data_IF_580666624262
#
_entry.id   IF_580666624262
#
_cell.length_a   1.000
_cell.length_b   1.000
_cell.length_c   1.000
_cell.angle_alpha   90.00
_cell.angle_beta   90.00
_cell.angle_gamma   90.00
#
_symmetry.space_group_name_H-M   'P 1'
#
loop_
_entity.id
_entity.type
_entity.pdbx_description
1 polymer ?
#
# COMPACT_ATOMS: atom_id res chain seq x y z
N UNK A 1 15.52 3.12 25.18
CA UNK A 1 16.00 3.56 24.38
C UNK A 1 15.48 3.98 22.72
N UNK A 2 15.24 2.30 22.40
CA UNK A 2 14.43 2.23 21.13
C UNK A 2 12.60 2.97 21.02
N UNK A 3 11.91 2.88 22.27
CA UNK A 3 10.76 3.76 22.01
C UNK A 3 10.94 5.15 21.91
N UNK A 4 12.19 5.78 22.79
CA UNK A 4 12.59 7.35 22.44
C UNK A 4 13.14 7.75 20.68
N UNK A 5 13.49 6.54 20.36
CA UNK A 5 13.33 6.76 18.50
C UNK A 5 12.83 6.56 17.67
N UNK A 6 12.06 5.47 18.10
CA UNK A 6 10.68 5.71 17.44
C UNK A 6 9.69 6.53 17.43
N UNK A 7 9.67 7.30 18.52
CA UNK A 7 9.01 8.46 19.27
C UNK A 7 9.37 9.63 18.38
N UNK A 8 10.75 9.67 18.46
CA UNK A 8 11.15 11.08 17.91
C UNK A 8 10.84 11.18 16.20
N UNK A 9 11.33 9.36 15.68
CA UNK A 9 10.66 9.83 14.17
C UNK A 9 9.60 9.91 13.86
N UNK A 10 8.30 9.26 14.76
CA UNK A 10 7.00 9.62 14.69
C UNK A 10 6.50 11.02 14.37
N UNK A 11 7.46 11.55 15.69
CA UNK A 11 7.20 13.62 15.57
C UNK A 11 7.67 14.08 14.48
N UNK A 12 8.92 13.52 14.01
CA UNK A 12 9.31 14.53 12.38
C UNK A 12 8.45 14.10 11.76
N UNK A 13 8.28 12.89 11.23
CA UNK A 13 7.41 12.54 10.47
C UNK A 13 5.98 13.69 10.40
N UNK A 14 5.34 13.42 11.66
CA UNK A 14 4.24 14.32 11.96
C UNK A 14 4.20 16.06 11.53
N UNK A 15 5.29 16.46 12.35
CA UNK A 15 5.91 17.59 11.92
C UNK A 15 5.85 17.87 10.42
N UNK A 16 6.36 17.56 9.87
CA UNK A 16 7.18 17.42 8.00
C UNK A 16 5.73 17.28 7.55
N UNK A 17 4.70 16.69 8.24
CA UNK A 17 3.38 16.56 7.47
C UNK A 17 2.72 17.30 7.56
N UNK A 18 2.89 18.22 9.14
CA UNK A 18 1.94 19.20 8.82
C UNK A 18 2.55 20.84 7.89
N UNK A 19 3.49 20.52 8.30
CA UNK A 19 4.35 21.78 7.90
C UNK A 19 4.01 21.63 6.29
N UNK A 20 3.86 20.85 5.63
CA UNK A 20 3.94 20.67 3.93
C UNK A 20 2.43 21.09 3.56
N UNK A 21 1.62 20.14 4.61
CA UNK A 21 0.04 20.70 4.26
C UNK A 21 -0.39 22.29 4.61
N UNK A 22 0.21 22.66 5.27
CA UNK A 22 -0.24 23.86 6.04
C UNK A 22 0.49 24.99 4.79
N UNK A 23 1.63 24.56 4.36
CA UNK A 23 2.10 24.89 3.09
C UNK A 23 1.82 24.91 1.92
N UNK A 24 0.92 23.81 1.46
CA UNK A 24 0.25 23.81 -0.02
C UNK A 24 -1.12 24.80 0.14
N UNK A 25 -1.65 24.33 1.38
CA UNK A 25 -3.32 25.23 1.57
C UNK A 25 -2.98 26.33 1.65
N UNK A 26 -2.17 26.96 1.90
CA UNK A 26 -1.54 28.52 1.85
C UNK A 26 -1.46 29.21 0.81
N UNK A 27 -0.22 28.21 0.01
CA UNK A 27 -0.04 28.80 -1.51
C UNK A 27 -1.16 28.45 -2.69
N UNK A 28 -2.78 27.68 -2.20
CA UNK A 28 -3.41 27.47 -2.88
C UNK A 28 -4.70 28.37 -2.69
N UNK A 29 -4.43 28.54 -1.25
CA UNK A 29 -5.44 29.71 -1.09
C UNK A 29 -4.90 31.06 -1.41
N UNK A 30 -3.40 31.48 -2.17
CA UNK A 30 -3.20 32.66 -2.81
C UNK A 30 -3.46 32.58 -4.03
N UNK A 31 -3.35 31.21 -4.79
CA UNK A 31 -3.40 30.91 -6.18
C UNK A 31 -4.93 31.64 -6.27
N UNK A 32 -5.38 30.87 -5.77
CA UNK A 32 -7.04 31.34 -6.02
C UNK A 32 -7.61 32.49 -5.67
N UNK A 33 -6.89 33.67 -4.51
CA UNK A 33 -6.91 34.84 -4.82
C UNK A 33 -6.59 35.61 -5.73
N UNK A 34 -5.29 35.46 -6.24
CA UNK A 34 -4.52 35.81 -6.99
C UNK A 34 -5.60 36.21 -8.54
N UNK A 35 -6.32 34.40 -8.67
CA UNK A 35 -7.30 34.02 -9.49
C UNK A 35 -8.82 34.76 -9.97
N UNK A 36 -9.13 34.71 -8.41
CA UNK A 36 -10.29 35.39 -8.45
C UNK A 36 -10.38 37.25 -8.40
N UNK A 37 -8.88 37.62 -8.38
CA UNK A 37 -8.88 38.84 -8.72
C UNK A 37 -8.65 39.25 -10.45
N UNK A 38 -7.99 38.25 -10.70
CA UNK A 38 -8.06 38.25 -12.20
C UNK A 38 -9.25 38.17 -13.60
N UNK A 39 -10.31 37.26 -12.60
CA UNK A 39 -11.48 37.17 -13.33
C UNK A 39 -12.37 38.38 -12.52
N UNK A 40 -12.62 39.39 -12.09
CA UNK A 40 -12.93 40.48 -10.88
C UNK A 40 -14.19 40.85 -12.14
N UNK A 41 -13.64 40.82 -13.51
CA UNK A 41 -14.44 41.70 -14.88
C UNK A 41 -15.33 40.50 -15.25
N UNK A 42 -15.46 39.53 -14.59
CA UNK A 42 -16.72 38.70 -15.06
C UNK A 42 -17.80 38.46 -14.04
N UNK A 43 -18.57 39.22 -14.37
CA UNK A 43 -19.55 39.44 -12.97
C UNK A 43 -20.66 37.96 -13.16
N UNK A 44 -21.21 37.70 -11.68
CA UNK A 44 -22.23 36.49 -11.79
C UNK A 44 -23.02 36.58 -10.95
N UNK A 45 -24.39 36.72 -11.22
CA UNK A 45 -25.49 37.04 -10.39
C UNK A 45 -26.34 35.46 -10.74
N UNK A 46 -26.84 35.57 -9.14
CA UNK A 46 -28.17 34.60 -9.26
C UNK A 46 -29.63 34.97 -10.03
N UNK A 47 -29.68 35.93 -10.37
CA UNK A 47 -30.40 36.38 -10.84
C UNK A 47 -31.08 35.36 -11.94
N UNK A 48 -32.42 35.08 -12.72
CA UNK A 48 -32.60 34.33 -13.56
C UNK A 48 -32.91 35.14 -15.08
N UNK A 49 -32.72 36.47 -15.45
CA UNK A 49 -32.46 37.15 -16.34
C UNK A 49 -31.54 38.18 -16.02
N UNK A 50 -30.85 39.25 -16.96
CA UNK A 50 -30.72 40.08 -16.91
C UNK A 50 -31.74 41.34 -16.64
N UNK A 51 -31.72 42.63 -16.18
CA UNK A 51 -32.05 43.59 -15.95
C UNK A 51 -32.95 43.99 -17.32
N UNK A 52 -34.21 44.39 -17.29
CA UNK A 52 -34.82 44.59 -18.76
C UNK A 52 -34.44 46.38 -18.63
N UNK A 53 -34.19 46.53 -20.01
CA UNK A 53 -33.42 47.41 -20.57
C UNK A 53 -31.97 47.84 -20.67
N UNK A 54 -31.33 46.57 -20.48
CA UNK A 54 -29.98 46.63 -21.13
C UNK A 54 -29.66 46.79 -22.73
N UNK A 55 -29.17 47.62 -22.81
CA UNK A 55 -29.47 48.36 -24.41
C UNK A 55 -28.59 47.30 -25.42
N UNK A 56 -28.57 46.22 -25.88
CA UNK A 56 -27.82 45.28 -27.05
C UNK A 56 -28.22 44.03 -26.63
N UNK A 57 -28.96 43.56 -25.43
CA UNK A 57 -29.47 42.08 -25.38
C UNK A 57 -30.28 41.23 -26.71
N UNK A 58 -31.49 42.13 -27.51
CA UNK A 58 -32.62 42.02 -27.92
C UNK A 58 -31.74 40.58 -29.46
N UNK A 59 -30.47 40.48 -29.38
CA UNK A 59 -30.09 39.01 -30.40
C UNK A 59 -28.84 38.88 -29.30
N UNK A 60 -29.15 37.81 -28.53
CA UNK A 60 -27.97 37.09 -28.14
C UNK A 60 -28.34 35.34 -27.61
N UNK A 61 -27.45 34.49 -28.11
CA UNK A 61 -27.75 33.51 -28.12
C UNK A 61 -27.13 32.79 -26.76
N UNK A 62 -28.14 32.19 -25.85
CA UNK A 62 -27.36 31.72 -24.61
C UNK A 62 -26.40 30.37 -24.59
N UNK A 63 -25.39 30.65 -23.72
CA UNK A 63 -24.93 29.90 -23.40
C UNK A 63 -24.34 29.19 -22.11
N UNK A 64 -24.88 27.76 -21.94
CA UNK A 64 -24.17 26.86 -20.28
C UNK A 64 -22.55 27.12 -20.12
N UNK A 65 -21.94 28.27 -19.25
CA UNK A 65 -21.26 28.14 -18.97
C UNK A 65 -20.95 27.03 -17.70
N UNK A 66 -20.05 26.45 -17.57
CA UNK A 66 -19.67 25.40 -15.92
C UNK A 66 -18.33 25.86 -15.54
N UNK A 67 -18.05 25.01 -14.33
CA UNK A 67 -16.87 24.53 -13.43
C UNK A 67 -17.41 23.60 -12.78
N UNK A 68 -16.38 22.72 -12.71
CA UNK A 68 -16.40 21.52 -11.58
C UNK A 68 -15.01 21.87 -10.86
N UNK A 69 -15.11 21.07 -9.65
CA UNK A 69 -13.39 20.93 -8.82
C UNK A 69 -13.85 19.99 -7.79
N UNK A 70 -13.17 18.85 -8.02
CA UNK A 70 -13.08 18.16 -6.82
C UNK A 70 -12.09 18.36 -5.85
N UNK A 71 -12.34 18.65 -4.44
CA UNK A 71 -11.77 18.65 -3.54
C UNK A 71 -11.51 18.02 -2.72
N UNK A 72 -10.42 17.15 -1.76
CA UNK A 72 -10.28 16.62 -0.97
C UNK A 72 -9.32 16.97 0.30
N UNK A 73 -9.76 16.84 1.71
CA UNK A 73 -9.70 16.99 2.91
C UNK A 73 -7.88 16.24 3.12
N UNK A 74 -6.83 17.40 3.40
CA UNK A 74 -6.11 16.47 3.80
C UNK A 74 -6.08 15.60 5.04
N UNK A 75 -5.17 14.29 4.97
CA UNK A 75 -4.99 13.33 5.61
C UNK A 75 -4.69 13.93 7.35
N UNK A 76 -3.80 14.85 7.48
CA UNK A 76 -3.35 15.02 8.85
C UNK A 76 -4.21 15.64 9.22
N UNK A 77 -5.50 16.59 8.72
CA UNK A 77 -6.41 17.43 9.40
C UNK A 77 -7.60 16.37 9.90
N UNK A 78 -7.41 15.60 9.25
CA UNK A 78 -8.40 13.76 9.66
C UNK A 78 -7.69 13.30 10.73
N UNK A 79 -6.12 12.88 10.80
CA UNK A 79 -6.02 12.60 12.40
C UNK A 79 -6.30 13.58 13.09
N UNK A 80 -6.35 14.98 13.22
CA UNK A 80 -5.75 16.22 14.54
C UNK A 80 -7.58 16.23 14.34
N UNK A 81 -8.78 16.06 13.68
CA UNK A 81 -9.81 15.88 13.96
C UNK A 81 -10.32 14.39 14.56
N UNK A 82 -9.60 13.52 14.39
CA UNK A 82 -10.34 12.11 15.54
C UNK A 82 -9.52 12.12 16.41
N UNK A 83 -8.41 12.69 17.06
CA UNK A 83 -8.21 13.27 18.41
C UNK A 83 -8.92 14.37 18.93
N UNK A 84 -9.75 15.09 18.14
CA UNK A 84 -10.60 16.67 18.79
C UNK A 84 -12.29 15.70 18.81
N UNK A 85 -12.26 14.37 18.69
CA UNK A 85 -13.57 13.47 18.76
C UNK A 85 -14.31 13.73 20.03
N UNK A 86 -12.67 13.79 21.36
CA UNK A 86 -12.68 13.63 22.18
C UNK A 86 -12.92 15.01 23.23
N UNK A 87 -12.86 16.10 22.52
CA UNK A 87 -13.23 17.42 23.08
C UNK A 87 -14.44 17.87 22.31
N UNK A 88 -15.13 17.12 21.43
CA UNK A 88 -15.97 18.36 20.89
C UNK A 88 -15.93 19.68 20.28
N UNK A 89 -16.71 19.82 19.26
CA UNK A 89 -16.95 21.56 18.39
C UNK A 89 -17.27 21.37 17.15
N UNK A 90 -17.65 22.47 16.20
CA UNK A 90 -18.20 22.15 15.08
C UNK A 90 -16.77 22.11 14.08
N UNK A 91 -17.28 21.26 12.96
CA UNK A 91 -16.57 20.73 11.81
C UNK A 91 -15.91 21.91 10.77
N UNK A 92 -15.42 22.88 11.71
CA UNK A 92 -14.68 24.24 10.97
C UNK A 92 -13.84 23.50 9.91
N UNK A 93 -12.99 22.12 9.59
CA UNK A 93 -12.15 21.45 9.11
C UNK A 93 -13.44 21.42 7.62
N UNK A 94 -14.50 21.24 7.42
CA UNK A 94 -15.42 20.51 6.58
C UNK A 94 -16.12 22.03 5.73
N UNK A 95 -16.48 23.14 6.72
CA UNK A 95 -17.25 24.20 6.24
C UNK A 95 -15.83 24.80 5.49
N UNK A 96 -14.58 25.00 6.02
CA UNK A 96 -13.56 25.86 5.05
C UNK A 96 -13.62 24.86 3.75
N UNK A 97 -13.56 23.55 3.74
CA UNK A 97 -13.38 22.76 2.32
C UNK A 97 -14.02 22.94 1.24
N UNK A 98 -15.59 23.34 2.22
CA UNK A 98 -16.68 23.48 0.93
C UNK A 98 -16.34 24.84 0.49
N UNK A 99 -15.99 25.81 1.62
CA UNK A 99 -15.96 27.25 1.15
C UNK A 99 -15.01 27.60 -0.03
N UNK A 100 -13.47 26.68 0.21
CA UNK A 100 -12.73 26.99 -1.14
C UNK A 100 -12.91 25.82 -2.07
N UNK A 101 -13.73 25.08 -2.36
CA UNK A 101 -14.15 24.12 -3.27
C UNK A 101 -15.51 25.19 -4.45
N UNK A 102 -15.79 25.80 -3.25
CA UNK A 102 -17.45 26.67 -3.79
C UNK A 102 -16.26 27.79 -4.15
N UNK A 103 -15.49 28.55 -4.10
CA UNK A 103 -14.37 29.60 -4.75
C UNK A 103 -13.81 29.04 -5.57
N UNK A 104 -13.07 27.79 -5.85
CA UNK A 104 -12.74 27.40 -6.79
C UNK A 104 -13.26 26.95 -8.10
N UNK A 105 -14.93 26.32 -7.99
CA UNK A 105 -15.60 26.08 -9.25
C UNK A 105 -16.05 27.24 -9.52
N UNK A 106 -16.47 28.61 -9.08
CA UNK A 106 -16.62 29.92 -9.13
C UNK A 106 -15.36 30.60 -9.88
N UNK A 107 -14.58 30.09 -9.96
CA UNK A 107 -13.26 30.53 -10.51
C UNK A 107 -13.36 29.78 -11.77
N UNK A 108 -13.28 28.12 -11.94
CA UNK A 108 -13.32 27.74 -13.27
C UNK A 108 -14.40 28.09 -13.93
N UNK A 109 -15.90 28.58 -13.41
CA UNK A 109 -16.51 28.75 -14.21
C UNK A 109 -16.45 30.17 -14.75
N UNK A 110 -16.24 31.38 -13.90
CA UNK A 110 -15.59 32.31 -14.44
C UNK A 110 -14.59 32.33 -15.86
N UNK A 111 -13.47 31.38 -15.16
CA UNK A 111 -12.40 31.43 -16.69
C UNK A 111 -13.44 30.35 -17.52
N UNK A 112 -14.04 29.49 -17.57
CA UNK A 112 -14.96 29.28 -18.98
C UNK A 112 -15.85 30.45 -19.76
N UNK A 113 -16.01 31.29 -18.54
CA UNK A 113 -16.92 32.51 -19.40
C UNK A 113 -16.06 33.22 -20.22
N UNK A 114 -15.01 33.56 -19.56
CA UNK A 114 -13.62 35.07 -20.09
C UNK A 114 -13.74 33.46 -21.39
N UNK A 115 -13.07 32.24 -21.31
CA UNK A 115 -12.41 31.96 -22.70
C UNK A 115 -13.69 31.91 -23.90
N UNK A 116 -15.16 32.04 -23.38
CA UNK A 116 -16.19 32.56 -24.26
C UNK A 116 -16.24 33.35 -24.51
N UNK A 117 -15.58 34.62 -24.18
CA UNK A 117 -15.51 36.26 -24.10
C UNK A 117 -17.08 36.61 -23.51
N UNK A 118 -17.62 36.10 -22.29
CA UNK A 118 -18.63 36.52 -21.56
C UNK A 118 -18.08 37.22 -20.77
N UNK A 119 -18.58 38.38 -19.89
CA UNK A 119 -18.60 39.31 -19.18
C UNK A 119 -19.42 39.06 -18.08
N UNK A 120 -20.99 38.35 -18.13
CA UNK A 120 -21.98 38.07 -17.38
C UNK A 120 -22.38 36.66 -17.69
N UNK A 121 -22.76 36.31 -16.31
CA UNK A 121 -23.03 35.20 -16.10
C UNK A 121 -24.52 35.13 -15.24
N UNK A 122 -25.45 34.40 -15.64
CA UNK A 122 -26.93 34.80 -15.24
C UNK A 122 -26.92 33.40 -14.63
N UNK A 123 -28.28 33.45 -13.81
CA UNK A 123 -28.61 32.11 -12.82
C UNK A 123 -27.51 31.21 -12.33
N UNK A 124 -26.39 32.18 -11.79
CA UNK A 124 -25.78 30.75 -11.26
C UNK A 124 -26.10 30.05 -10.01
N UNK A 125 -25.99 28.93 -9.92
CA UNK A 125 -26.28 27.67 -9.07
C UNK A 125 -25.01 27.19 -9.09
N UNK A 126 -25.08 26.20 -7.48
CA UNK A 126 -24.09 25.48 -7.18
C UNK A 126 -24.57 24.02 -6.34
N UNK A 127 -24.03 23.04 -6.83
CA UNK A 127 -24.48 21.40 -6.66
C UNK A 127 -23.32 21.06 -6.09
N UNK A 128 -23.47 20.22 -4.58
CA UNK A 128 -22.46 19.35 -3.99
C UNK A 128 -22.46 18.43 -3.79
N UNK A 129 -21.56 17.34 -4.74
CA UNK A 129 -21.81 15.98 -4.43
C UNK A 129 -20.36 15.38 -3.59
N UNK A 130 -21.21 14.54 -3.00
CA UNK A 130 -19.52 13.74 -1.82
C UNK A 130 -19.44 12.70 -2.39
N UNK A 131 -17.66 12.39 -2.92
CA UNK A 131 -17.40 11.01 -3.22
C UNK A 131 -16.62 10.06 -2.57
N UNK A 132 -16.43 10.62 -1.49
CA UNK A 132 -15.78 10.07 -0.23
C UNK A 132 -16.43 8.38 0.66
N UNK A 133 -16.67 7.90 0.52
CA UNK A 133 -17.57 6.98 1.70
C UNK A 133 -16.76 7.03 3.13
N UNK A 134 -17.72 7.39 3.74
CA UNK A 134 -17.12 7.80 5.36
C UNK A 134 -17.26 6.13 5.83
N UNK A 135 -18.02 5.23 5.47
CA UNK A 135 -17.71 3.80 6.24
C UNK A 135 -16.07 3.05 5.93
N UNK A 136 -15.42 3.33 4.83
CA UNK A 136 -14.53 3.09 4.32
C UNK A 136 -13.39 3.81 5.25
N UNK A 137 -13.83 5.04 6.03
CA UNK A 137 -12.75 5.40 6.85
C UNK A 137 -12.02 6.46 6.10
N UNK A 138 -12.02 6.88 5.13
CA UNK A 138 -11.78 8.38 3.38
C UNK A 138 -11.57 9.10 4.20
N UNK A 139 -10.86 10.03 3.77
CA UNK A 139 -11.07 11.49 3.74
C UNK A 139 -11.89 11.80 3.27
N UNK A 140 -12.58 13.56 3.55
CA UNK A 140 -13.80 14.06 3.33
C UNK A 140 -13.50 14.28 1.53
N UNK A 141 -13.70 14.12 0.70
CA UNK A 141 -14.26 14.24 -0.55
C UNK A 141 -15.21 14.96 -1.25
N UNK A 142 -15.34 16.25 -2.06
CA UNK A 142 -16.23 16.87 -2.12
C UNK A 142 -16.08 17.50 -3.48
N UNK A 143 -17.08 16.94 -4.96
CA UNK A 143 -17.16 18.00 -5.80
C UNK A 143 -18.06 19.03 -5.59
N UNK A 144 -17.71 20.25 -6.36
CA UNK A 144 -18.57 21.07 -6.48
C UNK A 144 -18.42 21.78 -8.01
N UNK A 145 -19.65 21.55 -8.37
CA UNK A 145 -20.34 22.00 -9.77
C UNK A 145 -20.83 23.42 -9.43
N UNK A 146 -20.25 24.47 -10.36
CA UNK A 146 -21.15 25.82 -10.54
C UNK A 146 -21.47 25.81 -11.98
N UNK A 147 -22.69 26.33 -12.37
CA UNK A 147 -23.11 26.32 -13.58
C UNK A 147 -24.20 27.80 -13.48
N UNK A 148 -24.19 28.12 -14.84
CA UNK A 148 -25.35 29.76 -14.95
C UNK A 148 -25.25 29.79 -16.57
N UNK A 149 -25.64 30.85 -17.19
CA UNK A 149 -25.74 30.95 -18.54
C UNK A 149 -25.10 32.22 -18.61
N UNK A 150 -24.46 32.31 -19.59
CA UNK A 150 -23.98 33.55 -20.39
C UNK A 150 -24.65 33.89 -21.49
N UNK A 151 -24.61 35.50 -22.20
CA UNK A 151 -25.07 35.68 -23.17
C UNK A 151 -23.89 36.09 -24.81
N UNK A 152 -23.50 35.65 -25.39
CA UNK A 152 -22.68 36.03 -26.76
C UNK A 152 -23.79 36.92 -27.62
N UNK A 153 -23.73 37.94 -28.45
CA UNK A 153 -24.12 38.25 -29.66
C UNK A 153 -24.88 37.34 -30.46
N UNK A 154 -25.80 37.31 -30.89
CA UNK A 154 -26.25 36.06 -32.18
C UNK A 154 -25.46 36.22 -33.35
N UNK A 155 -24.91 35.20 -34.07
CA UNK A 155 -24.44 35.72 -35.43
C UNK A 155 -25.23 34.37 -36.20
N UNK A 156 -26.38 35.11 -37.00
CA UNK A 156 -26.61 34.27 -38.33
C UNK A 156 -27.83 33.84 -38.09
N UNK A 157 -28.05 32.53 -38.63
CA UNK A 157 -28.54 31.40 -38.12
C UNK A 157 -28.33 30.50 -37.24
N UNK A 158 -29.14 29.95 -36.16
CA UNK A 158 -28.49 28.73 -35.21
C UNK A 158 -27.38 27.86 -35.73
N UNK A 159 -27.45 27.47 -36.69
CA UNK A 159 -26.22 26.77 -36.99
C UNK A 159 -24.89 27.40 -37.70
N UNK A 160 -25.16 28.64 -37.60
CA UNK A 160 -23.85 29.85 -37.45
C UNK A 160 -23.53 30.51 -36.40
N UNK A 161 -23.97 30.14 -35.23
CA UNK A 161 -23.88 30.80 -33.89
C UNK A 161 -22.80 30.37 -33.06
N UNK A 162 -22.02 30.60 -32.88
CA UNK A 162 -20.75 30.59 -32.09
C UNK A 162 -20.62 29.33 -30.92
N UNK A 163 -22.04 29.17 -30.48
CA UNK A 163 -22.78 28.14 -29.95
C UNK A 163 -22.89 26.66 -30.15
N UNK A 164 -22.11 26.38 -31.18
CA UNK A 164 -22.32 25.01 -32.19
C UNK A 164 -22.12 23.77 -30.86
N UNK A 165 -22.81 23.00 -31.00
CA UNK A 165 -22.79 21.76 -30.29
C UNK A 165 -21.44 21.37 -29.78
N UNK A 166 -20.65 21.55 -28.98
CA UNK A 166 -19.29 20.87 -28.76
C UNK A 166 -20.23 19.76 -28.44
N UNK A 167 -19.86 18.26 -29.20
CA UNK A 167 -20.02 17.07 -28.66
C UNK A 167 -19.27 17.20 -26.69
N UNK A 168 -20.29 16.72 -26.51
CA UNK A 168 -20.01 16.82 -24.81
C UNK A 168 -18.36 15.40 -24.99
N UNK A 169 -17.17 16.50 -24.41
CA UNK A 169 -16.61 15.85 -23.46
C UNK A 169 -16.76 14.51 -23.62
N UNK A 170 -15.88 13.83 -24.86
CA UNK A 170 -15.91 12.28 -24.68
C UNK A 170 -15.12 11.60 -23.52
N UNK A 171 -15.82 11.35 -22.28
CA UNK A 171 -15.01 10.76 -21.19
C UNK A 171 -14.39 9.34 -22.00
N UNK A 172 -13.26 10.28 -22.33
CA UNK A 172 -11.93 8.72 -22.68
C UNK A 172 -12.20 8.04 -21.40
N UNK A 173 -12.77 6.49 -21.43
CA UNK A 173 -12.74 6.09 -20.20
C UNK A 173 -11.07 5.79 -20.43
N UNK A 174 -10.57 6.46 -18.89
CA UNK A 174 -9.02 6.55 -18.52
C UNK A 174 -9.23 4.83 -19.02
N UNK A 175 -8.19 4.36 -19.81
CA UNK A 175 -7.78 2.99 -20.00
C UNK A 175 -6.74 2.88 -19.13
N UNK A 176 -7.46 2.63 -17.86
CA UNK A 176 -6.77 1.89 -16.81
C UNK A 176 -6.03 0.80 -16.86
N UNK A 177 -4.33 0.75 -16.67
CA UNK A 177 -3.39 0.26 -17.02
C UNK A 177 -3.65 -1.07 -16.81
N UNK A 178 -4.08 -2.23 -17.48
CA UNK A 178 -4.55 -3.11 -17.13
C UNK A 178 -3.76 -4.03 -16.53
N UNK A 179 -3.19 -4.33 -15.45
CA UNK A 179 -2.12 -5.23 -14.92
C UNK A 179 -1.91 -6.67 -15.48
N UNK A 180 -3.00 -7.44 -16.03
CA UNK A 180 -2.75 -8.95 -16.69
C UNK A 180 -2.65 -8.49 -17.80
N UNK A 181 -2.77 -7.68 -18.84
CA UNK A 181 -2.68 -7.55 -20.50
C UNK A 181 -0.98 -7.50 -20.68
N UNK A 182 -0.22 -6.58 -19.36
CA UNK A 182 1.26 -5.90 -19.52
C UNK A 182 2.00 -7.59 -19.49
N UNK A 183 2.89 -7.96 -20.41
CA UNK A 183 3.43 -9.48 -19.87
C UNK A 183 4.35 -9.13 -18.74
N UNK A 184 5.00 -8.24 -18.49
CA UNK A 184 6.02 -8.23 -17.52
C UNK A 184 5.10 -8.27 -16.37
N UNK A 185 4.01 -7.46 -15.74
CA UNK A 185 3.16 -7.37 -14.58
C UNK A 185 2.27 -8.80 -14.76
N UNK A 186 1.94 -9.13 -15.53
CA UNK A 186 1.30 -10.14 -15.79
C UNK A 186 2.36 -11.32 -14.92
N UNK A 187 3.54 -11.74 -15.74
CA UNK A 187 4.31 -12.74 -15.02
C UNK A 187 4.72 -12.90 -13.81
N UNK A 188 4.52 -11.00 -13.05
CA UNK A 188 5.15 -11.10 -11.81
C UNK A 188 4.17 -11.45 -11.19
N UNK A 189 2.74 -11.12 -11.53
CA UNK A 189 1.53 -11.90 -10.88
C UNK A 189 1.46 -13.00 -10.38
N UNK A 190 1.63 -14.30 -11.71
CA UNK A 190 1.83 -15.13 -11.63
C UNK A 190 2.81 -15.50 -10.42
N UNK A 191 4.36 -15.25 -10.84
CA UNK A 191 5.38 -15.67 -10.17
C UNK A 191 4.82 -15.27 -8.72
N UNK A 192 4.31 -13.85 -8.18
CA UNK A 192 3.69 -14.03 -6.81
C UNK A 192 2.57 -14.93 -6.06
N UNK A 193 2.27 -15.50 -6.89
CA UNK A 193 1.14 -16.42 -6.44
C UNK A 193 2.04 -18.15 -6.32
N UNK A 194 2.71 -18.36 -7.45
CA UNK A 194 3.48 -19.16 -7.28
C UNK A 194 4.57 -19.52 -6.12
N UNK A 195 5.00 -18.63 -5.81
CA UNK A 195 5.76 -18.38 -4.22
C UNK A 195 4.93 -18.43 -3.50
N UNK A 196 3.67 -18.15 -3.18
CA UNK A 196 2.81 -18.03 -2.51
C UNK A 196 2.44 -19.46 -2.01
N UNK A 197 1.74 -20.22 -3.04
CA UNK A 197 1.50 -21.62 -2.80
C UNK A 197 2.97 -22.86 -2.45
N UNK A 198 4.20 -22.01 -2.94
CA UNK A 198 5.65 -22.79 -2.61
C UNK A 198 5.39 -22.49 -1.03
N UNK A 199 5.40 -21.44 -0.77
CA UNK A 199 5.56 -21.34 0.89
C UNK A 199 4.56 -21.67 1.65
N UNK A 200 3.36 -21.88 1.14
CA UNK A 200 2.25 -22.22 2.06
C UNK A 200 2.45 -23.84 2.23
N UNK A 201 2.97 -24.25 0.84
CA UNK A 201 3.27 -25.85 0.47
C UNK A 201 4.22 -26.19 1.17
N UNK A 202 5.17 -25.89 1.66
CA UNK A 202 6.21 -26.06 2.44
C UNK A 202 5.70 -26.21 3.52
N UNK A 203 5.02 -24.96 4.48
CA UNK A 203 4.15 -24.73 5.60
C UNK A 203 3.63 -26.46 5.87
N UNK A 204 2.79 -26.82 5.02
CA UNK A 204 2.44 -27.91 5.06
C UNK A 204 2.84 -29.21 5.02
N UNK A 205 3.46 -29.07 3.81
CA UNK A 205 4.19 -30.56 3.38
C UNK A 205 5.49 -30.91 4.41
N UNK A 206 5.94 -30.18 4.67
CA UNK A 206 7.29 -30.29 6.11
C UNK A 206 7.31 -31.83 6.42
N UNK A 207 5.83 -32.25 7.65
CA UNK A 207 5.37 -33.43 7.44
C UNK A 207 5.99 -34.75 6.51
N UNK A 208 5.64 -34.48 5.51
CA UNK A 208 5.82 -35.36 4.29
C UNK A 208 7.21 -35.81 3.80
N UNK A 209 8.13 -35.17 4.10
CA UNK A 209 9.39 -35.15 3.25
C UNK A 209 10.35 -36.23 4.43
N UNK A 210 11.01 -36.81 3.86
CA UNK A 210 12.09 -37.72 4.30
C UNK A 210 12.97 -37.17 5.18
N UNK A 211 13.65 -35.71 4.88
CA UNK A 211 14.37 -35.01 5.77
C UNK A 211 13.61 -33.55 6.03
N UNK A 212 13.75 -33.53 7.56
CA UNK A 212 13.10 -31.79 7.60
C UNK A 212 14.20 -31.37 8.39
N UNK A 213 14.85 -30.49 7.68
CA UNK A 213 15.58 -29.47 7.32
C UNK A 213 15.08 -28.53 8.67
N UNK A 214 15.98 -28.00 9.62
CA UNK A 214 15.70 -26.76 10.22
C UNK A 214 17.54 -26.08 10.40
N UNK A 215 17.28 -24.29 10.31
CA UNK A 215 18.62 -24.20 10.58
C UNK A 215 19.38 -24.01 11.63
N UNK A 216 20.03 -24.00 12.02
CA UNK A 216 21.57 -24.42 13.66
C UNK A 216 21.32 -23.58 14.38
N UNK A 217 21.67 -22.04 13.20
CA UNK A 217 22.31 -20.90 14.77
C UNK A 217 20.78 -19.48 14.08
N UNK A 218 20.01 -20.35 13.62
CA UNK A 218 19.10 -19.22 13.23
C UNK A 218 19.50 -18.55 11.62
N UNK A 219 17.92 -18.65 10.83
CA UNK A 219 18.10 -18.18 9.19
C UNK A 219 19.11 -17.01 9.38
N UNK A 220 19.46 -16.86 8.07
CA UNK A 220 20.47 -15.35 7.79
C UNK A 220 19.44 -14.66 7.34
N UNK A 221 18.23 -14.31 8.00
CA UNK A 221 17.48 -12.99 7.58
C UNK A 221 17.69 -12.08 6.71
N UNK A 222 19.01 -11.37 7.99
CA UNK A 222 19.61 -10.35 7.07
C UNK A 222 19.90 -9.98 5.56
N UNK A 223 20.28 -11.00 5.61
CA UNK A 223 21.21 -11.40 3.85
C UNK A 223 20.00 -11.75 3.00
N UNK A 224 19.19 -12.82 3.47
CA UNK A 224 17.32 -12.99 2.81
C UNK A 224 16.87 -11.56 2.48
N UNK A 225 16.52 -10.46 3.70
CA UNK A 225 16.02 -9.41 3.11
C UNK A 225 16.69 -8.27 2.25
N UNK A 226 17.56 -8.03 2.16
CA UNK A 226 19.26 -7.66 1.30
C UNK A 226 18.98 -7.96 0.07
N UNK A 227 18.58 -9.39 -0.25
CA UNK A 227 18.53 -9.81 -1.43
C UNK A 227 17.04 -9.94 -2.01
N UNK A 228 16.54 -10.24 -1.19
CA UNK A 228 14.96 -9.56 -1.54
C UNK A 228 14.35 -7.88 -1.93
N UNK A 229 15.21 -6.89 -1.52
CA UNK A 229 14.55 -5.62 -1.58
C UNK A 229 15.52 -5.50 -2.84
N UNK A 230 16.62 -5.74 -3.00
CA UNK A 230 17.64 -5.85 -4.49
C UNK A 230 16.53 -6.10 -5.69
N UNK A 231 16.35 -7.63 -5.61
CA UNK A 231 15.37 -8.39 -6.50
C UNK A 231 14.11 -7.95 -6.58
N UNK A 232 13.27 -7.45 -6.06
CA UNK A 232 12.31 -6.27 -5.91
C UNK A 232 12.38 -5.23 -6.21
N UNK A 233 13.47 -4.29 -6.29
CA UNK A 233 14.12 -3.05 -6.98
C UNK A 233 14.76 -3.88 -8.23
N UNK A 234 15.10 -4.27 -9.35
CA UNK A 234 15.45 -5.34 -10.36
C UNK A 234 14.12 -5.43 -11.24
N UNK A 235 13.01 -5.98 -10.29
CA UNK A 235 11.66 -6.31 -10.67
C UNK A 235 10.83 -5.29 -11.11
N UNK A 236 11.36 -4.17 -10.09
CA UNK A 236 10.53 -2.78 -10.40
C UNK A 236 11.05 -1.95 -11.42
N UNK A 237 12.53 -1.94 -11.56
CA UNK A 237 12.97 -1.47 -13.01
C UNK A 237 12.90 -1.74 -14.29
N UNK A 238 12.86 -3.34 -14.18
CA UNK A 238 12.61 -4.20 -15.54
C UNK A 238 11.11 -3.77 -15.46
N UNK A 239 10.16 -3.84 -15.17
CA UNK A 239 8.83 -3.41 -14.66
C UNK A 239 8.49 -1.62 -16.09
N UNK A 240 9.45 -1.29 -15.48
CA UNK A 240 9.59 0.24 -15.72
C UNK A 240 10.31 0.55 -17.14
N UNK A 241 11.21 -0.19 -17.84
CA UNK A 241 11.65 -0.32 -19.20
C UNK A 241 10.53 -1.19 -19.42
N UNK A 242 9.79 -1.89 -19.56
CA UNK A 242 8.99 -2.57 -20.53
C UNK A 242 6.71 -1.88 -19.84
N UNK A 243 7.38 -0.38 -19.69
CA UNK A 243 5.74 1.04 -19.71
C UNK A 243 5.47 0.57 -18.45
N UNK A 244 5.71 -0.10 -17.39
CA UNK A 244 4.75 -0.31 -16.27
C UNK A 244 4.75 1.10 -15.54
N UNK A 245 3.46 1.53 -15.19
CA UNK A 245 3.93 2.75 -14.41
C UNK A 245 4.03 2.75 -12.86
N UNK A 246 4.57 3.75 -12.72
CA UNK A 246 5.19 3.73 -10.95
C UNK A 246 4.54 3.32 -10.00
N UNK A 247 2.85 4.04 -10.00
CA UNK A 247 1.55 4.11 -9.02
C UNK A 247 1.67 2.86 -9.12
N UNK A 248 1.57 1.40 -9.73
CA UNK A 248 1.48 0.36 -9.75
C UNK A 248 2.87 -0.79 -9.52
N UNK A 249 3.52 -0.38 -10.30
CA UNK A 249 5.26 -0.93 -9.80
C UNK A 249 5.50 -0.83 -8.52
N UNK A 250 5.55 -0.05 -7.67
CA UNK A 250 6.20 0.10 -6.40
C UNK A 250 5.11 -0.82 -5.68
N UNK A 251 4.45 -0.48 -5.60
CA UNK A 251 3.26 -1.70 -4.54
C UNK A 251 3.47 -2.68 -4.51
N UNK A 252 3.50 -3.47 -6.33
CA UNK A 252 4.04 -4.63 -6.65
C UNK A 252 5.09 -4.67 -5.97
N UNK A 253 6.28 -3.87 -5.90
CA UNK A 253 7.81 -4.66 -5.56
C UNK A 253 7.66 -4.76 -4.03
N UNK A 254 6.99 -3.30 -3.42
CA UNK A 254 6.91 -3.43 -2.21
C UNK A 254 6.56 -5.29 -1.10
N UNK A 255 5.12 -5.05 -1.49
CA UNK A 255 4.31 -6.70 -1.81
C UNK A 255 5.15 -7.93 -1.89
N UNK A 256 6.35 -7.54 -2.97
CA UNK A 256 6.93 -9.07 -3.09
C UNK A 256 7.86 -9.00 -2.03
N UNK A 257 8.74 -8.09 -1.53
CA UNK A 257 9.84 -8.15 -0.48
C UNK A 257 9.76 -9.13 0.27
N UNK A 258 8.10 -9.20 1.30
CA UNK A 258 8.19 -10.22 2.53
C UNK A 258 8.15 -11.81 1.85
N UNK A 259 7.09 -11.86 0.36
CA UNK A 259 7.07 -12.83 -0.27
C UNK A 259 8.51 -13.39 -0.45
N UNK A 260 9.47 -13.28 -1.40
CA UNK A 260 10.88 -13.29 -1.36
C UNK A 260 11.51 -14.02 -0.17
N UNK A 261 11.63 -13.18 0.76
CA UNK A 261 12.36 -13.09 2.01
C UNK A 261 11.74 -14.78 2.48
N UNK A 262 10.36 -14.89 2.90
CA UNK A 262 9.87 -16.08 2.83
C UNK A 262 10.40 -17.27 1.81
N UNK A 263 10.21 -17.00 0.52
CA UNK A 263 11.02 -17.88 -0.53
C UNK A 263 12.33 -18.25 0.10
N UNK A 264 13.15 -17.43 0.10
CA UNK A 264 14.63 -17.26 0.29
C UNK A 264 15.04 -18.48 1.42
N UNK A 265 13.91 -18.34 2.54
CA UNK A 265 14.02 -18.80 3.92
C UNK A 265 13.92 -20.52 3.16
N UNK A 266 12.86 -20.85 2.39
CA UNK A 266 12.38 -22.07 2.57
C UNK A 266 13.43 -22.78 1.22
N UNK A 267 13.55 -21.89 0.35
CA UNK A 267 14.28 -22.69 -0.83
C UNK A 267 15.91 -22.27 -0.02
N UNK A 268 16.67 -21.85 0.34
CA UNK A 268 17.80 -21.58 0.81
C UNK A 268 18.18 -23.09 2.29
N UNK A 269 16.65 -23.24 2.54
CA UNK A 269 16.77 -24.79 3.24
C UNK A 269 16.93 -25.94 2.52
N UNK A 270 16.03 -26.08 1.42
CA UNK A 270 15.69 -27.15 0.70
C UNK A 270 17.11 -27.39 0.05
N UNK A 271 17.46 -26.46 -0.98
CA UNK A 271 18.87 -26.23 -1.94
C UNK A 271 20.03 -26.40 -1.42
N UNK A 272 20.05 -25.80 0.41
CA UNK A 272 21.80 -26.06 0.77
C UNK A 272 21.37 -27.84 1.82
N UNK A 273 20.43 -28.31 1.90
CA UNK A 273 20.04 -29.41 2.96
C UNK A 273 20.26 -30.72 1.50
N UNK A 274 19.55 -30.47 0.60
CA UNK A 274 19.89 -31.64 -0.18
C UNK A 274 21.28 -31.58 -1.16
N UNK A 275 21.33 -30.28 -1.61
CA UNK A 275 22.77 -30.76 -2.04
C UNK A 275 23.93 -30.98 -1.13
N UNK A 276 24.24 -30.97 0.08
CA UNK A 276 24.96 -31.23 1.28
C UNK A 276 24.29 -32.68 1.26
N UNK A 277 23.39 -33.32 0.93
CA UNK A 277 23.53 -34.37 0.90
C UNK A 277 24.25 -34.76 -0.10
N UNK A 278 23.94 -34.33 -1.54
CA UNK A 278 24.62 -34.90 -2.99
C UNK A 278 26.30 -35.25 -2.51
N UNK A 279 26.84 -34.03 -1.91
CA UNK A 279 27.91 -33.77 -1.75
C UNK A 279 28.59 -34.22 -0.49
N UNK A 280 27.78 -34.65 0.24
CA UNK A 280 28.19 -35.68 1.73
C UNK A 280 27.41 -36.78 2.07
N UNK A 281 27.62 -37.77 0.62
CA UNK A 281 27.11 -39.08 0.58
C UNK A 281 27.10 -40.01 1.95
N UNK A 282 28.12 -39.95 2.44
CA UNK A 282 28.14 -40.68 3.80
C UNK A 282 28.55 -40.27 4.86
N UNK A 283 27.80 -38.88 5.05
CA UNK A 283 27.29 -38.12 5.82
C UNK A 283 26.72 -38.91 7.18
N UNK A 284 27.69 -38.89 8.58
CA UNK A 284 26.99 -40.29 9.25
C UNK A 284 26.27 -39.29 10.30
N UNK A 285 24.61 -39.83 11.01
CA UNK A 285 23.75 -39.15 11.86
C UNK A 285 25.41 -38.99 13.28
N UNK A 286 25.63 -37.61 13.49
CA UNK A 286 26.68 -37.36 14.66
C UNK A 286 25.85 -37.68 15.95
N UNK A 287 26.75 -38.15 16.73
CA UNK A 287 26.61 -38.24 18.08
C UNK A 287 26.35 -36.37 18.87
N UNK A 288 25.12 -36.03 19.36
CA UNK A 288 25.08 -34.97 20.03
C UNK A 288 24.57 -35.41 21.76
N UNK A 289 25.52 -34.66 22.73
CA UNK A 289 24.94 -35.34 24.03
C UNK A 289 24.10 -33.71 24.47
N UNK A 290 23.05 -33.71 24.96
CA UNK A 290 22.17 -32.75 26.06
C UNK A 290 22.99 -32.23 27.02
N UNK A 291 23.34 -30.84 26.94
CA UNK A 291 23.22 -30.49 28.91
C UNK A 291 22.17 -29.55 28.85
N UNK A 292 22.62 -28.84 30.25
CA UNK A 292 22.03 -28.00 31.00
C UNK A 292 21.50 -27.33 30.11
N UNK A 293 20.26 -26.42 29.92
CA UNK A 293 19.73 -25.70 29.26
C UNK A 293 19.42 -26.21 27.89
N UNK A 294 19.36 -27.17 27.55
CA UNK A 294 18.98 -27.86 26.06
C UNK A 294 19.98 -27.60 25.11
N UNK A 295 21.39 -27.31 25.91
CA UNK A 295 22.62 -27.08 24.94
C UNK A 295 23.18 -28.10 24.22
N UNK A 296 23.25 -28.49 22.96
CA UNK A 296 23.59 -29.62 21.98
C UNK A 296 25.20 -29.41 22.06
N UNK A 297 25.64 -30.51 22.79
CA UNK A 297 27.27 -30.88 22.47
C UNK A 297 28.08 -31.91 21.60
N UNK A 298 28.70 -31.33 20.94
CA UNK A 298 29.00 -32.89 19.60
C UNK A 298 30.23 -33.40 20.55
N UNK A 299 29.58 -34.76 20.52
CA UNK A 299 30.77 -35.92 20.62
C UNK A 299 32.09 -35.54 20.20
N UNK A 300 31.77 -35.44 18.27
CA UNK A 300 33.08 -35.30 17.51
C UNK A 300 33.78 -33.72 17.41
N UNK A 301 35.31 -33.78 17.45
CA UNK A 301 35.59 -32.23 17.24
C UNK A 301 35.15 -31.99 16.05
N UNK A 302 34.88 -30.44 16.18
CA UNK A 302 34.74 -29.35 15.11
C UNK A 302 33.28 -29.42 14.52
N UNK A 303 31.94 -30.30 15.18
CA UNK A 303 30.72 -29.62 14.88
C UNK A 303 30.40 -28.48 15.57
N UNK A 304 29.72 -27.53 15.34
CA UNK A 304 29.14 -26.67 16.40
C UNK A 304 28.35 -27.00 17.41
N UNK A 305 27.98 -26.29 18.22
CA UNK A 305 27.71 -26.29 19.60
C UNK A 305 26.27 -25.45 19.33
N UNK A 306 25.01 -26.17 19.68
CA UNK A 306 23.74 -25.03 19.14
C UNK A 306 22.84 -25.43 20.64
N UNK A 307 21.63 -24.50 20.86
CA UNK A 307 20.68 -24.66 21.50
C UNK A 307 19.50 -24.88 21.31
N UNK A 308 18.81 -25.53 21.79
CA UNK A 308 17.36 -25.52 21.53
C UNK A 308 16.56 -24.64 22.08
N UNK A 309 15.46 -24.21 21.83
CA UNK A 309 14.31 -23.50 22.20
C UNK A 309 13.86 -23.55 24.08
N UNK A 310 14.51 -22.80 25.11
CA UNK A 310 14.65 -23.42 26.31
C UNK A 310 13.59 -22.58 27.13
N UNK A 311 12.18 -22.23 26.27
CA UNK A 311 11.40 -22.24 26.97
C UNK A 311 10.05 -23.15 26.55
N UNK A 312 10.29 -23.77 25.92
CA UNK A 312 9.24 -25.15 25.24
C UNK A 312 9.40 -26.04 26.44
N UNK A 313 8.06 -26.07 27.14
CA UNK A 313 7.65 -26.90 28.03
C UNK A 313 7.67 -28.64 27.67
N UNK A 314 7.71 -28.25 26.23
CA UNK A 314 8.12 -29.78 25.31
C UNK A 314 9.52 -30.40 25.08
N UNK A 315 10.42 -29.62 25.07
CA UNK A 315 11.93 -30.00 25.61
C UNK A 315 12.11 -30.65 26.43
N UNK A 316 11.53 -30.45 28.17
CA UNK A 316 11.84 -30.69 29.00
C UNK A 316 11.50 -32.23 29.70
N UNK A 317 10.21 -32.52 28.75
CA UNK A 317 9.94 -33.93 28.73
C UNK A 317 10.15 -34.80 27.81
N UNK A 318 11.36 -34.12 26.84
CA UNK A 318 11.53 -35.45 25.57
C UNK A 318 12.60 -35.33 25.74
N UNK A 319 13.70 -34.54 26.19
CA UNK A 319 15.21 -34.84 26.46
C UNK A 319 15.38 -34.44 27.96
N UNK A 320 16.41 -35.14 28.19
CA UNK A 320 16.86 -35.33 29.54
C UNK A 320 18.24 -34.93 29.30
N UNK A 321 18.56 -34.12 30.31
CA UNK A 321 20.35 -33.29 31.14
C UNK A 321 20.54 -35.10 30.61
N UNK A 322 22.31 -34.88 29.83
CA UNK A 322 23.10 -36.58 29.88
C UNK A 322 22.44 -36.84 28.78
N UNK A 323 21.24 -36.50 28.43
CA UNK A 323 21.02 -38.19 27.09
C UNK A 323 21.57 -38.04 25.96
N UNK A 324 22.23 -38.57 25.46
CA UNK A 324 22.81 -38.76 23.94
C UNK A 324 21.71 -38.85 22.52
N UNK A 325 21.81 -37.99 21.52
CA UNK A 325 20.86 -38.13 20.56
C UNK A 325 21.63 -38.09 19.16
N UNK A 326 20.98 -38.63 18.71
CA UNK A 326 22.10 -38.99 17.32
C UNK A 326 21.08 -37.62 16.07
N UNK A 327 22.34 -36.94 15.79
CA UNK A 327 21.16 -36.07 14.66
C UNK A 327 21.79 -35.44 13.18
N UNK A 328 21.97 -36.14 12.38
CA UNK A 328 21.91 -35.32 10.95
C UNK A 328 22.51 -34.02 10.76
N UNK A 329 23.42 -33.77 11.26
CA UNK A 329 24.15 -32.40 10.77
C UNK A 329 24.65 -32.10 9.47
N UNK A 330 24.49 -31.00 8.78
CA UNK A 330 25.02 -30.97 7.78
C UNK A 330 25.66 -29.20 6.87
N UNK A 331 26.54 -29.49 6.84
CA UNK A 331 26.76 -27.86 6.10
C UNK A 331 26.76 -28.03 4.48
N UNK A 332 25.99 -27.55 3.98
CA UNK A 332 25.63 -27.30 2.45
C UNK A 332 26.59 -25.69 1.62
N UNK A 333 26.94 -25.91 0.87
CA UNK A 333 27.24 -24.88 -0.39
C UNK A 333 27.24 -23.21 -0.19
N UNK A 334 25.76 -22.92 0.84
CA UNK A 334 25.62 -21.68 1.29
C UNK A 334 26.29 -21.30 2.43
N UNK A 335 27.17 -22.33 3.34
CA UNK A 335 27.81 -22.30 4.23
C UNK A 335 27.30 -21.90 5.66
N UNK A 336 25.79 -22.04 5.92
CA UNK A 336 25.21 -22.06 6.91
C UNK A 336 25.02 -24.30 7.45
N UNK A 337 25.00 -23.69 8.75
CA UNK A 337 24.35 -25.45 9.45
C UNK A 337 22.99 -25.80 9.72
N UNK A 338 23.00 -26.97 8.97
CA UNK A 338 21.25 -27.48 8.99
C UNK A 338 21.56 -28.85 9.60
N UNK A 339 19.83 -28.74 10.39
CA UNK A 339 19.87 -30.49 11.16
C UNK A 339 18.48 -31.11 11.18
N UNK A 340 18.30 -32.24 10.42
CA UNK A 340 17.83 -32.82 10.58
C UNK A 340 16.60 -33.19 11.81
N UNK A 341 15.62 -32.56 11.87
CA UNK A 341 14.61 -32.70 12.98
C UNK A 341 14.08 -34.00 13.05
N UNK A 342 13.75 -34.99 11.81
CA UNK A 342 12.79 -36.18 11.68
C UNK A 342 13.58 -37.07 13.32
N UNK A 343 14.42 -37.15 13.36
CA UNK A 343 14.45 -38.33 14.63
C UNK A 343 14.23 -37.73 16.26
N UNK A 344 14.16 -36.26 16.08
CA UNK A 344 13.08 -35.53 17.27
C UNK A 344 11.79 -35.60 17.53
N UNK A 345 11.36 -35.67 16.13
CA UNK A 345 9.56 -35.13 16.00
C UNK A 345 8.87 -36.55 15.95
N UNK A 346 9.41 -37.59 15.94
CA UNK A 346 8.62 -38.81 15.91
C UNK A 346 8.75 -39.05 17.48
N UNK A 347 9.90 -38.61 18.22
CA UNK A 347 9.46 -38.69 19.67
C UNK A 347 8.11 -37.88 19.75
N UNK A 348 8.14 -36.37 19.51
CA UNK A 348 7.24 -35.87 19.74
C UNK A 348 5.75 -36.24 19.50
N UNK A 349 5.68 -36.84 18.38
CA UNK A 349 4.43 -37.40 18.09
C UNK A 349 3.93 -38.72 18.76
N UNK A 350 4.98 -39.56 19.54
CA UNK A 350 4.61 -40.74 20.57
C UNK A 350 4.27 -39.86 22.07
N UNK A 351 5.03 -38.61 22.34
CA UNK A 351 4.51 -37.42 23.56
C UNK A 351 3.06 -37.19 23.45
N UNK A 352 2.82 -36.77 22.15
CA UNK A 352 1.65 -35.75 21.78
C UNK A 352 0.42 -37.25 22.30
N UNK A 353 0.72 -38.06 21.40
CA UNK A 353 -0.21 -39.43 21.44
C UNK A 353 -0.85 -40.38 23.41
N UNK A 354 0.69 -39.57 24.14
CA UNK A 354 0.35 -40.19 25.34
C UNK A 354 -0.19 -39.51 26.01
N UNK A 355 -0.08 -37.95 25.84
CA UNK A 355 -0.81 -36.73 26.51
C UNK A 355 -2.38 -36.58 25.72
N UNK A 356 -2.38 -37.22 24.80
CA UNK A 356 -3.98 -37.35 24.65
C UNK A 356 -4.84 -38.61 25.33
N UNK A 357 -3.92 -40.07 25.01
CA UNK A 357 -4.46 -40.92 25.87
C UNK A 357 -5.22 -40.40 27.49
N UNK A 358 -3.98 -39.53 28.34
CA UNK A 358 -4.31 -39.05 29.67
C UNK A 358 -5.08 -38.26 29.79
N UNK A 359 -5.82 -37.77 28.92
CA UNK A 359 -6.88 -36.66 28.86
C UNK A 359 -7.79 -37.35 28.32
N UNK A 360 -8.10 -38.55 27.88
CA UNK A 360 -9.29 -39.15 27.44
C UNK A 360 -9.78 -40.36 28.44
N UNK A 361 -8.88 -40.97 29.41
CA UNK A 361 -8.76 -41.34 30.10
C UNK A 361 -9.18 -41.03 31.89
N UNK A 362 -8.98 -39.70 31.65
CA UNK A 362 -9.92 -38.70 32.72
C UNK A 362 -10.89 -37.88 32.57
#
# INVERSE_FOLDING_TARGET
MELLLKLGLFLVLLALGYWRGRRNERLHLRWLAEEEKRLADVLIFASHYPPPGAAGLQRMDPVLVSGSVVVAADFFRMLVASLRKVIGGNYAAHERLLERARRHATVKLKQHAQAQGLHMVFNVRYTTARISDPRAGEAMQVEVLAWGTGFVPACGTVAQSRVHHQPGTHITAHDGFDLLKNPVSRWWVIGWFAGLAYIFGELFTDSLWLHSWRYLHGAPWQGFAVAAVVLAALLAHNGRRNQLPWSIGIPLAVLTVPLLVGLFYFAGLRVNGNLALAWQRDAAPTLYEVRANFEMHPLEPGMPVWQLDPDSAYWETILRPGQQQRILVVRGPLGFYQYDVQPLRERYRQWHASQQKENTDK
#
